data_IF_041755534455
#
_entry.id   IF_041755534455
#
_cell.length_a   1.000
_cell.length_b   1.000
_cell.length_c   1.000
_cell.angle_alpha   90.00
_cell.angle_beta   90.00
_cell.angle_gamma   90.00
#
_symmetry.space_group_name_H-M   'P 1'
#
loop_
_entity.id
_entity.type
_entity.pdbx_description
1 polymer ?
#
# COMPACT_ATOMS: atom_id res chain seq x y z
N UNK A 1 17.84 20.97 -5.20
CA UNK A 1 17.24 21.43 -4.07
C UNK A 1 16.23 21.24 -3.92
N UNK A 2 15.11 22.01 -5.21
CA UNK A 2 13.95 22.03 -5.34
C UNK A 2 13.23 20.61 -5.52
N UNK A 3 14.15 19.56 -6.35
CA UNK A 3 13.77 18.38 -6.73
C UNK A 3 13.36 17.62 -5.35
N UNK A 4 13.88 17.18 -4.54
CA UNK A 4 14.41 16.89 -3.00
C UNK A 4 12.96 17.15 -2.36
N UNK A 5 12.61 18.73 -2.13
CA UNK A 5 11.65 19.36 -1.43
C UNK A 5 10.23 18.34 -1.78
N UNK A 6 10.54 18.42 -3.28
CA UNK A 6 9.06 17.75 -3.78
C UNK A 6 8.78 16.58 -3.89
N UNK A 7 10.15 15.81 -3.90
CA UNK A 7 9.91 14.46 -3.40
C UNK A 7 9.20 13.94 -1.61
N UNK A 8 9.78 14.93 -1.19
CA UNK A 8 9.61 15.00 -0.01
C UNK A 8 7.60 15.06 0.65
N UNK A 9 7.52 16.68 0.28
CA UNK A 9 6.36 16.94 -0.03
C UNK A 9 5.38 15.95 -0.30
N UNK A 10 5.70 15.18 -1.78
CA UNK A 10 5.24 14.21 -2.15
C UNK A 10 4.71 12.60 -1.43
N UNK A 11 5.59 12.46 -1.27
CA UNK A 11 6.17 11.69 0.70
C UNK A 11 4.84 11.65 1.17
N UNK A 12 5.07 13.28 1.96
CA UNK A 12 4.27 13.43 3.18
C UNK A 12 2.75 13.25 2.94
N UNK A 13 2.37 13.96 2.11
CA UNK A 13 1.30 13.93 1.27
C UNK A 13 0.27 12.44 0.78
N UNK A 14 1.10 11.87 0.17
CA UNK A 14 0.62 10.59 -0.35
C UNK A 14 0.82 9.69 1.01
N UNK A 15 1.64 9.51 2.07
CA UNK A 15 1.64 8.85 2.88
C UNK A 15 0.08 9.39 4.20
N UNK A 16 -0.04 10.40 3.86
CA UNK A 16 -1.10 11.25 5.27
C UNK A 16 -2.48 10.49 3.94
N UNK A 17 -2.53 10.49 2.93
CA UNK A 17 -3.75 10.13 2.27
C UNK A 17 -4.23 8.76 2.28
N UNK A 18 -2.73 7.54 2.06
CA UNK A 18 -3.05 6.30 2.64
C UNK A 18 -3.02 5.77 3.95
N UNK A 19 -2.61 6.49 5.01
CA UNK A 19 -3.12 6.62 6.20
C UNK A 19 -4.44 6.63 6.60
N UNK A 20 -5.16 7.58 5.90
CA UNK A 20 -6.93 8.24 5.63
C UNK A 20 -7.37 7.35 5.08
N UNK A 21 -7.20 6.88 4.39
CA UNK A 21 -7.75 5.74 3.21
C UNK A 21 -7.90 4.40 3.72
N UNK A 22 -6.44 4.02 5.01
CA UNK A 22 -6.17 2.55 5.66
C UNK A 22 -7.52 2.85 6.75
N UNK A 23 -7.06 3.77 7.75
CA UNK A 23 -7.81 3.72 8.84
C UNK A 23 -9.11 4.04 8.89
N UNK A 24 -9.51 4.94 8.10
CA UNK A 24 -10.57 5.85 7.83
C UNK A 24 -11.61 4.83 7.23
N UNK A 25 -11.42 3.85 6.45
CA UNK A 25 -12.17 3.17 5.53
C UNK A 25 -12.16 1.63 4.94
N UNK A 26 -10.56 1.14 5.00
CA UNK A 26 -10.07 -0.12 4.65
C UNK A 26 -10.49 -0.68 6.21
N UNK A 27 -9.84 -0.75 7.21
CA UNK A 27 -9.50 -1.05 8.59
C UNK A 27 -10.90 -1.33 9.02
N UNK A 28 -12.17 -0.34 9.27
CA UNK A 28 -13.10 -0.60 9.91
C UNK A 28 -14.37 -1.59 9.13
N UNK A 29 -13.78 -1.72 7.73
CA UNK A 29 -15.07 -2.62 6.83
C UNK A 29 -14.14 -3.90 6.74
N UNK A 30 -13.40 -4.04 7.55
CA UNK A 30 -12.52 -5.73 7.16
C UNK A 30 -12.04 -5.96 6.22
N UNK A 31 -11.58 -4.82 5.15
CA UNK A 31 -10.79 -4.71 3.95
C UNK A 31 -9.82 -4.52 3.90
N UNK A 32 -9.41 -4.97 2.61
CA UNK A 32 -7.70 -5.74 2.12
C UNK A 32 -7.56 -4.73 0.61
N UNK A 33 -6.81 -4.27 0.98
CA UNK A 33 -5.23 -3.99 -0.20
C UNK A 33 -4.45 -5.19 -0.70
N UNK A 34 -3.95 -4.82 -2.06
CA UNK A 34 -2.96 -5.43 -1.98
C UNK A 34 -1.83 -5.51 -1.76
N UNK A 35 -0.82 -6.51 -1.96
CA UNK A 35 0.81 -6.41 -1.56
C UNK A 35 1.17 -6.39 -0.04
N UNK A 36 2.14 -5.54 0.54
CA UNK A 36 2.81 -5.98 1.77
C UNK A 36 1.79 -4.58 2.61
N UNK A 37 1.20 -4.32 2.27
CA UNK A 37 -0.21 -3.81 2.84
C UNK A 37 -1.24 -4.24 3.41
N UNK A 38 -1.86 -5.40 2.22
CA UNK A 38 -2.57 -6.54 2.63
C UNK A 38 -2.11 -7.48 3.25
N UNK A 39 -1.26 -7.62 2.85
CA UNK A 39 -0.26 -9.04 4.22
C UNK A 39 -0.41 -8.16 5.69
N UNK A 40 -0.06 -7.02 5.76
CA UNK A 40 -0.40 -5.93 7.02
C UNK A 40 -1.47 -6.09 7.59
N UNK A 41 -2.38 -5.85 6.84
CA UNK A 41 -4.16 -5.60 7.15
C UNK A 41 -4.54 -6.91 8.09
N UNK A 42 -4.45 -8.45 7.15
CA UNK A 42 -4.23 -9.77 7.30
C UNK A 42 -4.21 -9.78 8.80
N UNK A 43 -2.62 -9.53 9.06
CA UNK A 43 -2.07 -9.45 10.55
C UNK A 43 -2.68 -8.88 11.50
N UNK A 44 -3.23 -7.65 10.76
CA UNK A 44 -3.93 -6.58 12.00
C UNK A 44 -5.60 -7.16 12.04
N UNK A 45 -5.95 -7.54 11.47
CA UNK A 45 -7.19 -8.12 11.62
C UNK A 45 -7.22 -9.54 12.15
N UNK A 46 -5.77 -10.34 12.29
CA UNK A 46 -6.01 -11.49 13.44
C UNK A 46 -5.30 -11.45 15.06
N UNK A 47 -4.11 -10.77 14.58
CA UNK A 47 -2.84 -10.78 15.80
C UNK A 47 -3.01 -9.58 16.46
N UNK A 48 -4.22 -8.34 16.17
CA UNK A 48 -4.05 -6.90 16.74
C UNK A 48 -2.86 -6.12 16.50
N UNK A 49 -1.89 -6.70 15.11
CA UNK A 49 -1.13 -5.93 15.03
C UNK A 49 -0.70 -4.28 14.71
N UNK A 50 -0.28 -3.67 15.03
CA UNK A 50 -0.23 -2.13 13.88
C UNK A 50 0.27 -2.46 12.53
N UNK A 51 -0.55 -2.29 12.11
CA UNK A 51 -0.63 -2.69 10.69
C UNK A 51 0.58 -1.40 9.97
N UNK A 52 1.11 -0.16 10.53
CA UNK A 52 2.18 0.24 9.78
C UNK A 52 3.55 -0.48 10.75
N UNK A 53 3.72 -1.02 11.67
CA UNK A 53 5.05 -1.50 12.06
C UNK A 53 4.76 -3.46 11.31
N UNK A 54 3.55 -3.59 11.09
CA UNK A 54 4.15 -5.19 10.40
C UNK A 54 4.28 -4.64 9.10
N UNK A 55 3.84 -3.51 8.21
CA UNK A 55 4.01 -3.25 6.96
C UNK A 55 5.91 -2.88 7.11
N UNK A 56 6.50 -2.08 7.92
CA UNK A 56 7.54 -1.87 7.86
C UNK A 56 8.82 -3.40 8.43
N UNK A 57 7.83 -4.29 9.06
CA UNK A 57 8.89 -5.50 9.21
C UNK A 57 8.89 -6.26 8.22
N UNK A 58 7.67 -6.51 7.36
CA UNK A 58 7.65 -7.24 5.83
C UNK A 58 8.56 -6.91 4.88
N UNK A 59 8.35 -4.95 4.83
CA UNK A 59 8.90 -4.65 4.03
C UNK A 59 10.77 -4.53 4.16
N UNK A 60 11.14 -4.34 5.41
CA UNK A 60 12.84 -4.31 6.09
C UNK A 60 13.25 -5.29 5.19
N UNK A 61 13.24 -6.51 5.09
CA UNK A 61 14.25 -7.48 4.45
C UNK A 61 14.21 -7.05 3.15
N UNK A 62 12.77 -6.81 2.10
CA UNK A 62 13.00 -6.47 0.79
C UNK A 62 13.70 -5.40 0.24
N UNK A 63 13.88 -4.03 1.46
CA UNK A 63 14.59 -3.08 1.13
C UNK A 63 16.08 -3.40 0.79
N UNK A 64 16.74 -4.40 2.40
CA UNK A 64 18.03 -4.57 2.47
C UNK A 64 18.33 -5.43 1.02
N UNK A 65 17.79 -6.11 0.66
CA UNK A 65 17.67 -7.02 -0.74
C UNK A 65 17.90 -6.03 -1.70
N UNK A 66 17.27 -5.01 -1.94
CA UNK A 66 16.91 -4.02 -2.95
C UNK A 66 18.36 -3.14 -2.74
N UNK A 67 19.12 -2.61 -1.59
CA UNK A 67 20.22 -1.78 -1.13
C UNK A 67 20.77 -2.40 -1.79
N UNK A 68 21.30 -3.69 -2.51
CA UNK A 68 22.06 -4.34 -2.88
C UNK A 68 22.70 -4.33 -3.89
N UNK A 69 21.24 -3.93 -4.98
CA UNK A 69 21.23 -4.20 -6.14
C UNK A 69 21.45 -2.45 -6.92
N UNK A 70 20.31 -1.20 -6.02
CA UNK A 70 20.12 -0.24 -6.46
C UNK A 70 20.30 0.74 -5.36
N UNK A 71 21.22 1.71 -5.38
CA UNK A 71 21.47 2.56 -3.78
C UNK A 71 20.42 3.76 -3.99
N UNK A 72 20.22 4.32 -4.82
CA UNK A 72 19.67 5.58 -5.69
C UNK A 72 17.78 5.38 -4.93
N UNK A 73 17.61 3.95 -5.54
CA UNK A 73 15.84 4.06 -5.53
C UNK A 73 15.71 3.34 -3.56
N UNK A 74 16.87 3.50 -3.11
CA UNK A 74 16.29 2.55 -2.08
C UNK A 74 16.08 3.35 -0.98
N UNK A 75 16.76 4.44 -1.16
CA UNK A 75 16.69 5.64 0.52
C UNK A 75 15.48 6.32 0.27
N UNK A 76 14.99 6.50 -1.21
CA UNK A 76 13.21 7.06 -1.19
C UNK A 76 12.60 6.22 -1.04
N UNK A 77 12.44 4.84 -1.04
CA UNK A 77 11.72 3.93 -0.77
C UNK A 77 11.24 3.89 0.88
N UNK A 78 12.42 3.64 1.22
CA UNK A 78 12.73 3.33 3.03
C UNK A 78 12.23 4.59 2.92
N UNK A 79 12.10 5.88 3.23
CA UNK A 79 11.92 6.97 3.52
C UNK A 79 10.41 6.86 3.42
N UNK A 80 9.76 6.55 2.12
CA UNK A 80 8.26 6.40 1.64
C UNK A 80 7.99 5.56 2.85
N UNK A 81 8.43 4.12 2.90
CA UNK A 81 7.94 3.24 3.90
C UNK A 81 7.47 3.51 5.26
N UNK A 82 8.92 3.87 5.49
CA UNK A 82 8.63 4.61 7.12
C UNK A 82 7.67 5.68 7.69
N UNK A 83 7.94 6.73 6.44
CA UNK A 83 6.86 7.93 6.57
C UNK A 83 5.18 7.27 6.70
N UNK A 84 4.78 6.22 5.69
CA UNK A 84 3.81 6.09 4.82
C UNK A 84 3.28 5.00 6.54
N UNK A 85 4.13 4.02 6.92
CA UNK A 85 3.70 3.04 8.27
C UNK A 85 3.25 4.08 9.08
N UNK A 86 4.66 4.82 9.47
CA UNK A 86 4.03 6.14 10.54
C UNK A 86 2.88 6.64 10.36
N UNK A 87 2.32 7.45 9.19
CA UNK A 87 0.85 7.95 9.26
C UNK A 87 -0.16 6.89 9.21
N UNK A 88 -0.02 5.57 9.20
CA UNK A 88 -1.16 4.54 8.92
C UNK A 88 -1.05 4.16 10.94
N UNK A 89 -0.03 3.88 11.63
CA UNK A 89 -0.44 4.06 12.64
C UNK A 89 -0.52 5.11 13.17
N UNK A 90 -0.18 6.28 13.20
CA UNK A 90 -0.78 7.72 13.78
C UNK A 90 -2.30 7.86 13.82
N UNK A 91 -3.18 7.32 12.31
CA UNK A 91 -4.34 7.81 12.07
C UNK A 91 -5.12 6.58 12.36
N UNK A 92 -4.58 5.31 13.12
CA UNK A 92 -5.51 4.15 13.85
C UNK A 92 -6.67 5.25 14.72
N UNK A 93 -6.42 6.30 15.42
CA UNK A 93 -7.87 6.31 16.22
C UNK A 93 -8.63 6.79 14.99
N UNK A 94 -8.86 6.85 13.69
CA UNK A 94 -9.93 7.43 12.72
C UNK A 94 -10.63 6.06 12.54
N UNK A 95 -10.24 5.45 13.16
CA UNK A 95 -11.46 3.65 12.83
C UNK A 95 -12.43 3.76 13.45
N UNK A 96 -12.28 4.76 14.23
CA UNK A 96 -13.67 4.51 15.46
C UNK A 96 -14.34 6.08 14.71
N UNK A 97 -14.39 6.81 13.67
CA UNK A 97 -15.21 8.31 13.45
C UNK A 97 -15.51 8.21 12.65
N UNK A 98 -15.46 6.86 11.13
CA UNK A 98 -15.58 7.16 10.05
C UNK A 98 -16.81 5.59 9.51
N UNK A 99 -18.35 5.57 9.94
CA UNK A 99 -19.24 4.64 9.63
C UNK A 99 -19.44 4.94 7.97
N UNK A 100 -18.97 4.43 7.49
CA UNK A 100 -19.74 3.95 5.67
C UNK A 100 -19.88 2.48 5.38
N UNK A 101 -21.06 2.59 4.65
CA UNK A 101 -21.27 1.06 3.58
C UNK A 101 -19.66 0.69 3.47
N UNK A 102 -19.44 -0.64 3.25
CA UNK A 102 -18.64 -1.26 2.76
C UNK A 102 -18.00 -0.97 1.57
N UNK A 103 -19.38 -1.04 0.43
CA UNK A 103 -19.04 -0.43 -1.01
C UNK A 103 -18.64 1.07 -1.06
N UNK A 104 -19.08 2.16 -0.37
CA UNK A 104 -18.79 3.46 -0.07
C UNK A 104 -16.78 3.42 0.32
N UNK A 105 -16.90 2.66 1.37
CA UNK A 105 -15.29 2.28 1.86
C UNK A 105 -14.18 1.98 1.02
N UNK A 106 -14.57 0.76 0.27
CA UNK A 106 -13.54 0.60 -0.63
C UNK A 106 -13.35 1.65 -1.83
N UNK A 107 -14.39 2.56 -2.39
CA UNK A 107 -14.06 3.53 -3.47
C UNK A 107 -13.56 4.36 -2.90
N UNK A 108 -14.01 4.93 -2.04
CA UNK A 108 -13.54 6.62 -1.46
C UNK A 108 -11.67 6.15 -0.47
N UNK A 109 -12.12 4.62 0.46
CA UNK A 109 -10.77 4.43 0.59
C UNK A 109 -9.53 3.91 -0.10
N UNK A 110 -10.05 3.32 -1.66
CA UNK A 110 -9.43 3.04 -2.59
C UNK A 110 -8.95 4.26 -3.56
N UNK A 111 -9.79 5.30 -3.97
CA UNK A 111 -9.33 6.41 -4.71
C UNK A 111 -8.35 7.07 -3.29
N UNK A 112 -8.57 7.17 -2.30
CA UNK A 112 -7.24 8.38 -1.59
C UNK A 112 -6.15 7.11 -1.11
N UNK A 113 -6.36 5.83 -1.06
CA UNK A 113 -4.59 4.83 -1.08
C UNK A 113 -4.08 5.66 -2.43
N UNK A 114 -4.95 5.37 -3.43
CA UNK A 114 -4.51 5.30 -4.52
C UNK A 114 -3.94 6.56 -5.36
N UNK A 115 -4.67 7.61 -4.94
CA UNK A 115 -4.57 9.18 -5.10
C UNK A 115 -2.63 9.32 -4.14
N UNK A 116 -2.62 8.67 -2.67
CA UNK A 116 -1.03 8.81 -2.35
C UNK A 116 -0.56 8.38 -3.31
N UNK A 117 -0.32 6.45 -3.21
CA UNK A 117 0.30 6.16 -3.93
C UNK A 117 0.96 6.78 -5.64
N UNK A 118 0.21 6.90 -6.14
CA UNK A 118 -0.25 7.51 -7.42
C UNK A 118 0.75 9.11 -7.36
N UNK A 119 0.46 9.87 -6.64
CA UNK A 119 1.30 10.59 -5.78
C UNK A 119 2.90 10.57 -5.80
N UNK A 120 2.97 9.75 -4.77
CA UNK A 120 4.49 8.82 -4.62
C UNK A 120 5.10 8.24 -5.98
N UNK A 121 4.43 7.49 -6.59
CA UNK A 121 5.05 7.29 -8.09
C UNK A 121 5.27 8.02 -8.63
N UNK A 122 4.78 9.27 -8.96
CA UNK A 122 4.76 10.73 -9.99
C UNK A 122 5.89 11.65 -9.63
N UNK A 123 6.82 11.27 -8.40
CA UNK A 123 8.13 11.86 -7.87
C UNK A 123 8.98 10.65 -7.80
N UNK A 124 8.68 9.62 -7.87
CA UNK A 124 9.78 8.62 -7.83
C UNK A 124 10.25 8.15 -6.46
N UNK A 125 9.06 7.97 -5.43
CA UNK A 125 9.15 7.57 -4.58
C UNK A 125 8.08 6.47 -4.59
N UNK A 126 8.00 5.78 -3.54
CA UNK A 126 7.30 4.46 -3.21
C UNK A 126 7.26 4.21 -1.70
N UNK A 127 6.04 3.62 -1.53
CA UNK A 127 6.06 3.08 -0.24
C UNK A 127 6.79 1.87 0.21
N UNK A 128 7.88 1.39 -0.58
CA UNK A 128 8.93 0.47 -0.58
C UNK A 128 8.44 -0.92 0.01
N UNK A 129 7.18 -1.43 0.12
CA UNK A 129 6.59 -2.36 0.26
C UNK A 129 6.69 -3.68 -1.62
N UNK A 130 5.77 -3.59 -1.74
CA UNK A 130 4.79 -4.48 -2.87
C UNK A 130 5.70 -3.82 -4.35
N UNK A 131 6.16 -2.72 -4.40
CA UNK A 131 6.76 -2.28 -5.15
C UNK A 131 8.12 -2.35 -6.18
N UNK A 132 8.79 -2.58 -4.50
CA UNK A 132 10.61 -3.33 -4.55
C UNK A 132 10.42 -4.58 -5.02
N UNK A 133 9.89 -5.15 -4.29
CA UNK A 133 9.26 -6.74 -4.61
C UNK A 133 8.79 -7.26 -5.54
N UNK A 134 8.22 -6.42 -6.40
CA UNK A 134 7.53 -6.77 -7.52
C UNK A 134 8.69 -6.32 -8.97
N UNK A 135 9.46 -5.26 -8.46
CA UNK A 135 10.82 -5.02 -9.46
C UNK A 135 11.70 -6.02 -9.13
N UNK A 136 12.37 -6.18 -8.36
CA UNK A 136 13.34 -7.41 -8.05
C UNK A 136 12.70 -8.43 -8.99
N UNK A 137 11.51 -9.40 -8.44
CA UNK A 137 11.01 -10.41 -9.23
C UNK A 137 10.92 -10.26 -11.06
N UNK A 138 10.54 -9.32 -10.83
CA UNK A 138 10.49 -8.38 -12.45
C UNK A 138 12.10 -8.69 -13.44
N UNK A 139 12.94 -8.39 -12.49
CA UNK A 139 14.37 -8.28 -13.18
C UNK A 139 14.65 -9.45 -13.30
N UNK A 140 14.36 -10.35 -12.05
CA UNK A 140 15.09 -11.69 -12.04
C UNK A 140 14.60 -12.63 -12.95
N UNK A 141 12.92 -12.46 -13.46
CA UNK A 141 12.51 -13.77 -14.39
C UNK A 141 12.35 -12.64 -15.56
N UNK A 142 12.61 -11.40 -16.07
CA UNK A 142 12.40 -10.44 -17.34
C UNK A 142 10.99 -11.10 -17.12
N UNK A 143 9.92 -10.76 -16.64
CA UNK A 143 8.83 -10.37 -16.48
C UNK A 143 8.18 -8.83 -16.18
N UNK A 144 7.00 -8.01 -16.68
CA UNK A 144 6.62 -7.14 -16.38
C UNK A 144 6.38 -7.20 -15.19
N UNK A 145 6.18 -5.94 -15.01
CA UNK A 145 5.87 -5.77 -13.04
C UNK A 145 4.70 -5.45 -13.01
N UNK A 146 3.80 -5.08 -13.81
CA UNK A 146 2.30 -5.37 -13.66
C UNK A 146 1.99 -6.43 -13.34
N UNK A 147 2.56 -7.68 -14.08
CA UNK A 147 2.41 -9.32 -14.03
C UNK A 147 2.60 -9.57 -12.54
N UNK A 148 3.84 -9.20 -11.96
CA UNK A 148 4.11 -9.74 -10.54
C UNK A 148 3.26 -8.83 -9.95
N UNK A 149 2.96 -7.41 -10.17
CA UNK A 149 1.85 -6.82 -8.88
C UNK A 149 0.54 -8.01 -9.02
N UNK A 150 0.16 -8.32 -10.06
CA UNK A 150 -1.07 -9.33 -10.56
C UNK A 150 -1.31 -10.10 -9.35
N UNK A 151 0.16 -10.96 -9.68
CA UNK A 151 0.28 -12.23 -9.69
C UNK A 151 0.37 -12.45 -8.15
N UNK A 152 1.45 -11.62 -6.61
CA UNK A 152 1.16 -11.02 -5.78
C UNK A 152 0.08 -10.46 -4.84
N UNK A 153 -0.71 -9.95 -5.16
CA UNK A 153 -2.29 -9.58 -4.96
C UNK A 153 -3.10 -10.52 -5.08
N UNK A 154 -3.38 -11.09 -6.19
CA UNK A 154 -3.87 -12.30 -6.38
C UNK A 154 -3.95 -13.01 -5.37
N UNK A 155 -2.57 -13.52 -5.24
CA UNK A 155 -2.25 -14.62 -4.26
C UNK A 155 -2.84 -14.16 -2.79
N UNK A 156 -1.98 -12.95 -2.43
CA UNK A 156 -3.23 -12.39 -1.09
C UNK A 156 -4.87 -12.34 -1.19
N UNK A 157 -5.28 -12.10 -1.90
CA UNK A 157 -6.53 -11.93 -2.27
C UNK A 157 -7.13 -13.51 -1.73
N UNK A 158 -6.27 -14.57 -2.50
CA UNK A 158 -6.76 -15.86 -2.45
C UNK A 158 -6.86 -16.48 -0.68
N UNK A 159 -5.83 -15.39 -0.46
CA UNK A 159 -4.99 -15.94 0.97
C UNK A 159 -6.12 -15.94 1.72
N UNK A 160 -6.57 -14.68 1.76
CA UNK A 160 -7.75 -13.76 1.98
C UNK A 160 -8.86 -14.70 2.58
N UNK A 161 -9.56 -14.89 1.33
CA UNK A 161 -10.93 -16.11 1.70
C UNK A 161 -11.10 -16.98 3.24
N UNK A 162 -10.01 -18.04 2.90
CA UNK A 162 -9.75 -18.52 4.40
C UNK A 162 -10.43 -17.57 5.40
N UNK A 163 -10.16 -16.84 5.64
CA UNK A 163 -9.67 -15.46 7.09
C UNK A 163 -10.55 -14.82 7.19
N UNK A 164 -11.42 -13.69 5.47
CA UNK A 164 -12.10 -12.89 6.05
C UNK A 164 -13.60 -13.64 4.91
N UNK A 165 -14.53 -12.68 5.67
CA UNK A 165 -15.49 -12.82 4.77
C UNK A 165 -16.18 -12.76 3.48
N UNK A 166 -16.72 -14.15 2.88
CA UNK A 166 -16.78 -13.33 1.30
C UNK A 166 -16.98 -11.79 1.12
N UNK A 167 -17.97 -11.17 1.41
CA UNK A 167 -18.47 -9.99 1.12
C UNK A 167 -17.24 -9.24 1.25
N UNK A 168 -16.55 -9.20 2.16
CA UNK A 168 -15.31 -8.08 2.77
C UNK A 168 -14.20 -8.49 1.56
N UNK A 169 -14.06 -9.77 1.20
CA UNK A 169 -13.24 -10.53 -0.11
C UNK A 169 -13.77 -9.58 -1.24
N UNK A 170 -15.05 -9.57 -1.68
CA UNK A 170 -15.70 -8.95 -2.87
C UNK A 170 -15.17 -7.49 -2.63
N UNK A 171 -15.21 -6.74 -1.72
CA UNK A 171 -15.27 -5.27 -1.63
C UNK A 171 -13.80 -4.83 -1.57
N UNK A 172 -12.91 -6.11 -1.45
CA UNK A 172 -11.31 -6.05 -1.44
C UNK A 172 -11.19 -5.45 -2.76
N UNK A 173 -11.30 -6.61 -3.65
CA UNK A 173 -11.41 -6.71 -5.14
C UNK A 173 -11.36 -5.22 -5.43
N UNK A 174 -12.44 -5.06 -5.25
CA UNK A 174 -13.22 -3.54 -5.59
C UNK A 174 -12.33 -2.40 -5.01
N UNK A 175 -12.05 -2.47 -3.86
CA UNK A 175 -10.98 -1.65 -3.65
C UNK A 175 -9.58 -1.43 -4.42
N UNK A 176 -8.93 -2.53 -3.91
CA UNK A 176 -7.87 -3.24 -5.07
C UNK A 176 -7.98 -2.34 -6.77
N UNK A 177 -8.87 -2.60 -7.48
CA UNK A 177 -8.97 -2.20 -8.82
C UNK A 177 -9.27 -0.76 -8.56
N UNK A 178 -9.67 0.09 -7.81
CA UNK A 178 -10.05 1.43 -8.06
C UNK A 178 -8.68 1.68 -7.07
N UNK A 179 -7.87 1.16 -6.57
CA UNK A 179 -6.19 1.75 -6.17
C UNK A 179 -5.67 1.96 -7.42
N UNK A 180 -5.46 0.61 -8.07
CA UNK A 180 -5.17 0.53 -9.02
C UNK A 180 -5.50 1.78 -10.27
N UNK A 181 -6.36 1.71 -10.76
CA UNK A 181 -6.74 2.92 -11.74
C UNK A 181 -6.57 4.01 -11.38
N UNK A 182 -6.91 4.74 -9.76
CA UNK A 182 -6.44 5.56 -9.39
C UNK A 182 -5.01 6.23 -9.37
N UNK A 183 -4.24 4.98 -8.97
CA UNK A 183 -2.88 4.94 -8.96
C UNK A 183 -2.17 4.82 -10.65
N UNK A 184 -2.97 4.80 -11.55
CA UNK A 184 -2.47 4.70 -13.03
C UNK A 184 -2.17 5.81 -13.56
N UNK A 185 -3.50 6.76 -12.68
CA UNK A 185 -4.58 8.19 -13.50
C UNK A 185 -3.34 9.15 -12.99
N UNK A 186 -2.67 9.14 -11.55
CA UNK A 186 -1.81 9.71 -10.99
C UNK A 186 -0.75 10.18 -11.25
N UNK A 187 0.07 8.77 -11.14
CA UNK A 187 1.37 8.17 -11.27
C UNK A 187 1.87 8.64 -12.80
N UNK A 188 1.01 8.64 -13.50
CA UNK A 188 1.78 9.17 -15.00
C UNK A 188 2.58 8.14 -15.42
N UNK A 189 2.18 7.52 -16.81
CA UNK A 189 3.22 6.89 -17.68
C UNK A 189 4.29 7.21 -17.94
#
# INVERSE_FOLDING_TARGET
MIVIFQKLMATIIGSFLLGIGVNGFLVPNHLIDGGILGIALILHYFFDFQTGITMVALSLPICIYASMNKRGYFFSSLQGLLVSSLFIDLLAPLRSQIYLSHLLSALIGGVLIGMGVGLMLRYQTSTGGTDLLAKIISKTFTVDIAIVIIAIDGLIVVASLTLLSLDSVLYSCVAITTVGLTTSWIGGK
#
